data_IF_919045870741
#
_entry.id   IF_919045870741
#
_cell.length_a   1.000
_cell.length_b   1.000
_cell.length_c   1.000
_cell.angle_alpha   90.00
_cell.angle_beta   90.00
_cell.angle_gamma   90.00
#
_symmetry.space_group_name_H-M   'P 1'
#
loop_
_entity.id
_entity.type
_entity.pdbx_description
1 polymer ?
#
# COMPACT_ATOMS: atom_id res chain seq x y z
N UNK A 1 -15.31 -13.10 3.14
CA UNK A 1 -14.41 -12.22 3.33
C UNK A 1 -13.01 -13.54 2.58
N UNK A 2 -12.37 -13.78 1.67
CA UNK A 2 -11.38 -14.32 1.33
C UNK A 2 -9.67 -14.31 2.06
N UNK A 3 -9.62 -14.99 2.71
CA UNK A 3 -8.73 -14.95 4.12
C UNK A 3 -6.84 -15.35 2.94
N UNK A 4 -7.35 -15.56 2.24
CA UNK A 4 -5.83 -15.64 1.44
C UNK A 4 -5.70 -14.14 0.76
N UNK A 5 -6.53 -13.34 0.83
CA UNK A 5 -6.26 -11.89 0.17
C UNK A 5 -6.68 -10.84 1.65
N UNK A 6 -7.13 -11.31 2.44
CA UNK A 6 -7.24 -9.89 3.24
C UNK A 6 -7.74 -10.90 4.64
N UNK A 7 -6.77 -10.78 5.81
CA UNK A 7 -6.74 -11.41 7.04
C UNK A 7 -5.96 -10.34 8.13
N UNK A 8 -6.23 -10.76 9.34
CA UNK A 8 -5.59 -9.81 10.36
C UNK A 8 -4.33 -9.47 10.21
N UNK A 9 -3.23 -10.70 9.76
CA UNK A 9 -2.15 -10.26 9.77
C UNK A 9 -1.75 -8.55 8.38
N UNK A 10 -2.63 -8.58 8.05
CA UNK A 10 -2.64 -7.39 7.08
C UNK A 10 -2.72 -6.02 8.01
N UNK A 11 -3.05 -5.98 8.67
CA UNK A 11 -3.86 -4.93 9.36
C UNK A 11 -2.85 -4.00 10.10
N UNK A 12 -1.90 -2.51 9.53
CA UNK A 12 -1.18 -2.11 10.23
C UNK A 12 -1.70 -1.02 10.96
N UNK A 13 -0.89 -1.00 11.95
CA UNK A 13 -1.22 0.18 12.49
C UNK A 13 -0.52 1.17 12.52
N UNK A 14 -0.29 2.46 11.57
CA UNK A 14 0.72 3.67 11.68
C UNK A 14 0.60 4.69 12.48
N UNK A 15 1.22 4.81 13.59
CA UNK A 15 1.25 5.66 14.63
C UNK A 15 2.04 7.09 14.09
N UNK A 16 2.78 7.02 13.11
CA UNK A 16 3.92 7.75 12.82
C UNK A 16 4.17 8.01 11.58
N UNK A 17 3.14 7.87 10.44
CA UNK A 17 3.19 8.61 9.33
C UNK A 17 2.36 10.13 9.22
N UNK A 18 3.12 11.12 9.64
CA UNK A 18 2.26 12.79 9.12
C UNK A 18 2.02 13.23 7.97
N UNK A 19 3.13 12.48 6.79
CA UNK A 19 2.71 12.88 5.52
C UNK A 19 2.01 12.01 4.69
N UNK A 20 1.58 12.22 3.63
CA UNK A 20 1.29 10.74 2.36
C UNK A 20 2.31 10.27 2.04
N UNK A 21 3.57 10.85 1.97
CA UNK A 21 4.59 9.86 1.62
C UNK A 21 5.36 9.24 2.82
N UNK A 22 4.99 9.58 3.52
CA UNK A 22 5.29 8.82 5.09
C UNK A 22 4.64 6.93 5.38
N UNK A 23 2.97 7.78 5.13
CA UNK A 23 1.99 6.68 4.95
C UNK A 23 3.15 6.06 3.63
N UNK A 24 2.72 6.25 2.46
CA UNK A 24 2.90 5.27 1.49
C UNK A 24 4.39 4.33 1.74
N UNK A 25 5.30 5.11 2.70
CA UNK A 25 6.93 4.13 2.74
C UNK A 25 6.18 3.05 3.67
N UNK A 26 5.26 3.81 4.59
CA UNK A 26 4.92 2.94 5.64
C UNK A 26 4.60 1.33 4.68
N UNK A 27 3.37 1.69 4.13
CA UNK A 27 2.49 0.73 3.03
C UNK A 27 3.73 -0.16 2.62
N UNK A 28 5.05 0.78 1.78
CA UNK A 28 5.34 -0.34 0.92
C UNK A 28 6.42 -1.25 1.91
N UNK A 29 6.87 -0.52 2.73
CA UNK A 29 7.71 -1.55 3.72
C UNK A 29 6.98 -2.64 4.54
N UNK A 30 5.36 -2.08 4.89
CA UNK A 30 4.84 -3.86 5.71
C UNK A 30 4.59 -4.55 3.92
N UNK A 31 4.30 -4.17 2.97
CA UNK A 31 4.12 -5.10 1.78
C UNK A 31 4.96 -5.64 1.17
N UNK A 32 6.36 -5.04 1.37
CA UNK A 32 7.64 -6.28 1.31
C UNK A 32 7.98 -7.22 1.76
N UNK A 33 7.78 -6.27 3.79
CA UNK A 33 7.74 -7.66 4.35
C UNK A 33 7.20 -8.68 4.66
N UNK A 34 5.67 -8.52 4.28
CA UNK A 34 4.90 -9.54 3.90
C UNK A 34 4.65 -10.14 2.64
N UNK A 35 5.71 -10.00 1.99
CA UNK A 35 6.29 -11.03 0.76
C UNK A 35 5.13 -10.84 -0.21
N UNK A 36 4.25 -9.56 -0.55
CA UNK A 36 3.06 -9.21 -1.52
C UNK A 36 4.18 -8.66 -2.57
N UNK A 37 5.00 -8.33 -2.52
CA UNK A 37 6.09 -7.28 -3.44
C UNK A 37 7.23 -7.94 -3.46
N UNK A 38 8.31 -7.51 -4.83
CA UNK A 38 9.91 -8.04 -4.81
C UNK A 38 10.30 -7.01 -4.74
N UNK A 39 9.99 -5.91 -4.53
CA UNK A 39 11.09 -4.82 -4.67
C UNK A 39 9.84 -3.25 -4.02
N UNK A 40 10.58 -2.73 -2.78
CA UNK A 40 9.77 -2.06 -1.80
C UNK A 40 9.85 -0.57 -2.72
N UNK A 41 11.18 -0.29 -3.29
CA UNK A 41 11.19 0.93 -3.78
C UNK A 41 10.43 1.04 -5.14
N UNK A 42 10.32 0.28 -5.95
CA UNK A 42 9.94 0.36 -6.96
C UNK A 42 8.17 0.51 -6.89
N UNK A 43 7.29 -0.45 -5.39
CA UNK A 43 6.00 -0.01 -5.63
C UNK A 43 5.80 1.11 -5.05
N UNK A 44 6.61 2.03 -3.87
CA UNK A 44 6.58 3.55 -3.50
C UNK A 44 6.36 3.79 -4.69
N UNK A 45 7.45 4.16 -5.58
CA UNK A 45 6.80 4.87 -6.78
C UNK A 45 5.81 4.72 -7.65
N UNK A 46 5.16 3.45 -7.33
CA UNK A 46 4.08 3.27 -8.15
C UNK A 46 2.92 3.84 -7.11
N UNK A 47 2.96 3.58 -6.10
CA UNK A 47 2.15 4.39 -5.08
C UNK A 47 1.62 6.14 -5.48
N UNK A 48 3.37 6.78 -5.47
CA UNK A 48 3.08 8.38 -5.76
C UNK A 48 2.92 8.30 -7.06
N UNK A 49 3.21 7.79 -8.20
CA UNK A 49 2.82 8.03 -9.25
C UNK A 49 1.25 7.89 -9.73
N UNK A 50 0.79 6.63 -9.21
CA UNK A 50 -0.78 6.57 -9.32
C UNK A 50 -1.54 7.51 -8.36
N UNK A 51 -0.85 8.04 -7.71
CA UNK A 51 -1.81 9.02 -6.41
C UNK A 51 -1.35 10.91 -7.38
N UNK A 52 -0.79 10.77 -8.31
CA UNK A 52 -1.04 12.04 -9.29
C UNK A 52 -1.75 12.00 -10.25
N UNK A 53 -1.65 11.16 -10.61
CA UNK A 53 -2.64 10.88 -11.91
C UNK A 53 -4.44 11.15 -11.96
N UNK A 54 -4.82 10.22 -10.55
CA UNK A 54 -6.03 10.82 -9.74
C UNK A 54 -5.80 11.03 -8.38
N UNK A 55 -6.47 11.42 -7.44
CA UNK A 55 -6.02 11.05 -6.19
C UNK A 55 -6.85 9.83 -5.75
N UNK A 56 -6.40 8.84 -5.02
CA UNK A 56 -6.63 7.96 -4.37
C UNK A 56 -7.54 8.00 -2.91
N UNK A 57 -7.90 9.77 -2.67
CA UNK A 57 -8.77 9.86 -1.34
C UNK A 57 -9.88 9.44 -1.37
N UNK A 58 -10.35 8.52 -0.77
CA UNK A 58 -12.38 8.44 -0.35
C UNK A 58 -12.67 9.08 0.25
N UNK A 59 -13.72 9.02 0.54
CA UNK A 59 -14.78 10.40 1.40
C UNK A 59 -14.29 9.87 2.56
N UNK A 60 -14.52 10.51 3.55
CA UNK A 60 -14.33 10.41 5.63
C UNK A 60 -13.16 9.54 5.81
N UNK A 61 -12.17 10.51 5.35
CA UNK A 61 -10.97 10.57 6.04
C UNK A 61 -10.13 8.91 5.53
N UNK A 62 -11.14 8.31 4.71
CA UNK A 62 -10.30 7.13 3.69
C UNK A 62 -9.87 7.32 2.31
N UNK A 63 -8.74 6.62 2.29
CA UNK A 63 -7.52 6.84 1.20
C UNK A 63 -7.74 5.00 0.69
N UNK A 64 -7.44 4.95 -0.78
CA UNK A 64 -7.39 3.71 -1.37
C UNK A 64 -6.28 3.33 -2.17
N UNK A 65 -4.95 3.97 -1.48
CA UNK A 65 -3.94 4.01 -2.18
C UNK A 65 -3.93 2.30 -3.30
N UNK A 66 -3.29 2.31 -4.47
CA UNK A 66 -3.10 1.36 -5.05
C UNK A 66 -1.74 1.41 -6.18
N UNK A 67 -0.94 0.81 -6.23
CA UNK A 67 -0.12 0.74 -7.53
C UNK A 67 -0.05 -0.40 -8.55
N UNK A 68 -0.20 -0.04 -10.03
CA UNK A 68 0.03 -0.90 -11.12
C UNK A 68 2.02 -0.99 -10.71
N UNK A 69 2.77 -2.50 -10.58
CA UNK A 69 3.59 -2.58 -10.62
C UNK A 69 4.03 -4.25 -10.90
N UNK A 70 5.18 -4.19 -11.58
CA UNK A 70 5.39 -5.26 -11.57
C UNK A 70 6.04 -6.17 -10.70
N UNK A 71 6.87 -5.48 -9.60
CA UNK A 71 6.89 -6.16 -8.02
C UNK A 71 5.94 -6.68 -7.45
N UNK A 72 4.47 -6.86 -7.92
CA UNK A 72 3.66 -7.72 -7.35
C UNK A 72 3.44 -8.83 -7.29
N UNK A 73 3.71 -9.88 -6.36
CA UNK A 73 3.32 -11.24 -6.88
C UNK A 73 2.28 -11.51 -6.53
N UNK A 74 1.28 -10.91 -5.78
CA UNK A 74 0.60 -11.93 -5.39
C UNK A 74 -1.04 -10.35 -5.08
N UNK A 75 -2.27 -10.85 -5.20
CA UNK A 75 -3.38 -9.79 -4.90
C UNK A 75 -3.40 -9.71 -3.29
N UNK A 76 -2.75 -8.34 -2.82
CA UNK A 76 -3.66 -8.48 -1.16
C UNK A 76 -4.13 -7.18 -0.76
N UNK A 77 -5.29 -7.23 -0.02
CA UNK A 77 -5.25 -5.84 0.42
C UNK A 77 -4.73 -5.99 2.24
N UNK A 78 -4.55 -4.35 2.89
CA UNK A 78 -3.26 -3.97 4.05
C UNK A 78 -4.25 -2.62 3.54
#
# INVERSE_FOLDING_TARGET
MNREVFNRSHILFDESAATQEQAFKSLAKFAYASGFISDEAAYFEGLKAREQEATTGFKDHIAIPIAKAASIRSPAYF
#
